data_IF_580653836555
#
_entry.id   IF_580653836555
#
_cell.length_a   1.000
_cell.length_b   1.000
_cell.length_c   1.000
_cell.angle_alpha   90.00
_cell.angle_beta   90.00
_cell.angle_gamma   90.00
#
_symmetry.space_group_name_H-M   'P 1'
#
loop_
_entity.id
_entity.type
_entity.pdbx_description
1 polymer ?
#
# COMPACT_ATOMS: atom_id res chain seq x y z
N UNK A 1 43.97 -15.59 -12.39
CA UNK A 1 42.61 -14.31 -12.39
C UNK A 1 41.62 -14.39 -11.96
N UNK A 2 41.23 -13.84 -10.48
CA UNK A 2 39.78 -13.98 -9.91
C UNK A 2 38.65 -13.80 -10.23
N UNK A 3 37.94 -14.04 -11.32
CA UNK A 3 36.41 -13.86 -11.60
C UNK A 3 35.42 -12.75 -10.52
N UNK A 4 35.62 -11.07 -10.44
CA UNK A 4 34.46 -10.74 -10.02
C UNK A 4 33.42 -11.29 -10.35
N UNK A 5 32.77 -12.36 -9.91
CA UNK A 5 30.77 -11.96 -9.95
C UNK A 5 29.99 -10.88 -9.56
N UNK A 6 29.90 -9.67 -10.13
CA UNK A 6 29.05 -9.13 -9.53
C UNK A 6 27.73 -9.56 -9.60
N UNK A 7 27.25 -10.06 -8.86
CA UNK A 7 25.66 -10.70 -8.88
C UNK A 7 24.76 -9.29 -8.95
N UNK A 8 24.79 -9.01 -10.07
CA UNK A 8 23.64 -7.57 -10.11
C UNK A 8 22.41 -8.38 -9.84
N UNK A 9 21.88 -8.18 -8.17
CA UNK A 9 20.50 -8.59 -8.01
C UNK A 9 19.68 -7.85 -9.13
N UNK A 10 18.91 -8.58 -9.84
CA UNK A 10 17.52 -8.76 -10.50
C UNK A 10 16.45 -8.23 -9.97
N UNK A 11 16.40 -7.04 -9.70
CA UNK A 11 15.75 -6.38 -9.06
C UNK A 11 14.28 -7.48 -10.10
N UNK A 12 13.36 -8.29 -9.13
CA UNK A 12 12.15 -8.63 -9.77
C UNK A 12 11.40 -7.18 -10.01
N UNK A 13 10.84 -6.83 -11.21
CA UNK A 13 9.91 -5.75 -11.67
C UNK A 13 8.81 -5.77 -10.90
N UNK A 14 8.65 -4.90 -9.92
CA UNK A 14 7.87 -4.92 -8.73
C UNK A 14 6.43 -4.48 -9.52
N UNK A 15 5.34 -5.98 -9.29
CA UNK A 15 4.45 -5.85 -9.52
C UNK A 15 3.10 -6.13 -8.61
N UNK A 16 1.74 -5.74 -8.73
CA UNK A 16 1.13 -5.98 -8.33
C UNK A 16 0.35 -7.15 -8.13
N UNK A 17 0.14 -8.06 -6.94
CA UNK A 17 -0.64 -9.34 -6.77
C UNK A 17 -2.10 -8.87 -7.09
N UNK A 18 -2.95 -9.13 -7.74
CA UNK A 18 -4.31 -9.18 -7.46
C UNK A 18 -4.97 -10.38 -7.57
N UNK A 19 -5.90 -10.28 -6.27
CA UNK A 19 -6.69 -11.66 -5.99
C UNK A 19 -8.03 -11.31 -5.82
N UNK A 20 -9.27 -12.36 -5.58
CA UNK A 20 -10.11 -12.56 -5.21
C UNK A 20 -10.55 -13.05 -3.95
N UNK A 21 -11.34 -12.27 -3.25
CA UNK A 21 -11.24 -12.13 -1.73
C UNK A 21 -12.63 -12.42 -1.38
N UNK A 22 -13.35 -13.75 -1.33
CA UNK A 22 -14.75 -13.21 -0.77
C UNK A 22 -15.75 -12.36 -1.32
N UNK A 23 -15.48 -12.35 -2.76
CA UNK A 23 -15.91 -11.34 -3.62
C UNK A 23 -15.31 -9.86 -3.62
N UNK A 24 -14.01 -9.80 -2.92
CA UNK A 24 -13.71 -8.17 -3.11
C UNK A 24 -11.98 -8.28 -3.98
N UNK A 25 -11.76 -7.54 -4.88
CA UNK A 25 -10.02 -7.11 -5.02
C UNK A 25 -9.67 -7.48 -4.19
N UNK A 26 -8.48 -8.06 -3.91
CA UNK A 26 -7.27 -7.94 -2.71
C UNK A 26 -5.78 -7.48 -3.77
N UNK A 27 -5.89 -6.04 -3.67
CA UNK A 27 -4.36 -5.64 -3.90
C UNK A 27 -2.83 -5.72 -3.66
N UNK A 28 -2.61 -6.67 -4.08
CA UNK A 28 -0.88 -6.67 -2.72
C UNK A 28 0.34 -6.12 -3.50
N UNK A 29 1.04 -5.46 -3.03
CA UNK A 29 3.02 -5.07 -3.34
C UNK A 29 3.28 -6.02 -2.02
N UNK A 30 4.56 -6.51 -2.46
CA UNK A 30 5.37 -7.41 -1.53
C UNK A 30 6.82 -6.64 -1.77
N UNK A 31 7.73 -6.59 -1.02
CA UNK A 31 9.10 -6.19 -0.82
C UNK A 31 9.64 -7.52 -0.13
N UNK A 32 10.93 -7.35 -0.30
CA UNK A 32 11.81 -8.95 0.51
C UNK A 32 11.52 -8.38 2.13
N UNK A 33 10.90 -7.27 2.59
CA UNK A 33 10.95 -6.80 3.99
C UNK A 33 9.36 -7.03 4.59
N UNK A 34 8.62 -6.39 3.69
CA UNK A 34 7.86 -6.85 4.06
C UNK A 34 6.50 -6.22 3.17
N UNK A 35 5.17 -5.70 3.35
CA UNK A 35 4.04 -6.17 2.23
C UNK A 35 2.73 -4.17 2.26
N UNK A 36 2.56 -4.14 1.50
CA UNK A 36 1.22 -3.76 1.63
C UNK A 36 -0.05 -3.80 0.66
N UNK A 37 -1.09 -4.16 1.66
CA UNK A 37 -2.02 -4.67 1.00
C UNK A 37 -3.46 -3.64 0.80
N UNK A 38 -3.95 -3.76 -0.30
CA UNK A 38 -5.65 -2.73 -0.24
C UNK A 38 -6.06 -3.53 -0.95
N UNK A 39 -7.76 -3.28 -0.27
CA UNK A 39 -9.31 -3.76 -0.81
C UNK A 39 -9.94 -2.91 -0.78
N UNK A 40 -10.82 -3.20 -1.88
CA UNK A 40 -11.70 -2.14 -2.46
C UNK A 40 -13.04 -2.47 -2.31
N UNK A 41 -14.28 -1.88 -2.08
CA UNK A 41 -15.49 -2.60 -1.84
C UNK A 41 -16.59 -1.37 -2.84
N UNK A 42 -16.40 -1.60 -4.01
CA UNK A 42 -17.20 -0.50 -4.91
C UNK A 42 -18.65 -1.02 -5.04
N UNK A 43 -18.62 -2.40 -4.80
CA UNK A 43 -20.16 -2.75 -5.02
C UNK A 43 -20.84 -2.49 -3.74
N UNK A 44 -20.43 -2.32 -2.74
CA UNK A 44 -21.07 -2.32 -1.24
C UNK A 44 -20.96 -3.58 -0.86
N UNK A 45 -20.43 -4.59 -1.14
CA UNK A 45 -21.28 -5.98 -1.15
C UNK A 45 -21.29 -6.00 0.74
N UNK A 46 -20.44 -5.31 1.17
CA UNK A 46 -20.89 -5.71 2.93
C UNK A 46 -21.77 -4.78 3.53
N UNK A 47 -22.34 -3.68 2.95
CA UNK A 47 -23.37 -2.74 3.22
C UNK A 47 -23.40 -1.06 2.46
N UNK A 48 -24.01 -0.27 2.80
CA UNK A 48 -24.05 0.82 2.02
C UNK A 48 -22.81 2.11 2.60
N UNK A 49 -22.10 1.53 3.31
CA UNK A 49 -20.78 2.06 3.93
C UNK A 49 -19.90 2.15 2.81
N UNK A 50 -18.98 2.91 2.44
CA UNK A 50 -17.15 2.53 1.98
C UNK A 50 -16.68 1.14 2.87
N UNK A 51 -15.98 0.29 2.51
CA UNK A 51 -15.24 -0.80 3.33
C UNK A 51 -14.31 -1.20 2.61
N UNK A 52 -13.57 0.03 1.99
CA UNK A 52 -11.98 -0.27 1.73
C UNK A 52 -11.09 -0.04 2.93
N UNK A 53 -9.79 -0.74 2.57
CA UNK A 53 -8.81 -1.03 3.59
C UNK A 53 -7.73 -0.95 3.38
N UNK A 54 -6.43 -0.92 3.88
CA UNK A 54 -5.22 -0.72 3.44
C UNK A 54 -4.56 -1.45 4.32
N UNK A 55 -3.79 -2.73 4.77
CA UNK A 55 -2.97 -3.07 5.64
C UNK A 55 -1.32 -3.07 4.74
N UNK A 56 -0.45 -2.57 6.19
CA UNK A 56 0.64 -2.52 5.70
C UNK A 56 1.40 -3.68 6.82
N UNK A 57 2.18 -4.52 6.16
CA UNK A 57 3.52 -5.13 7.10
C UNK A 57 4.35 -4.58 7.45
N UNK A 58 4.72 -4.22 8.76
CA UNK A 58 6.18 -3.41 8.87
C UNK A 58 6.87 -4.29 9.71
N UNK A 59 7.95 -4.70 9.45
CA UNK A 59 8.62 -6.10 10.47
C UNK A 59 9.38 -4.83 11.27
N UNK A 60 9.84 -3.48 11.72
CA UNK A 60 10.23 -3.27 13.23
C UNK A 60 8.78 -2.25 14.16
N UNK A 61 7.96 -2.35 13.02
CA UNK A 61 6.67 -1.59 13.85
C UNK A 61 5.23 -2.89 13.56
N UNK A 62 5.22 -3.35 14.68
CA UNK A 62 3.91 -4.66 14.41
C UNK A 62 2.71 -4.03 14.92
N UNK A 63 2.64 -3.01 15.57
CA UNK A 63 1.39 -2.51 16.13
C UNK A 63 1.85 -0.74 15.78
N UNK A 64 2.12 -0.36 14.31
CA UNK A 64 1.92 1.24 14.21
C UNK A 64 0.16 1.52 14.42
N UNK A 65 0.38 2.81 15.08
CA UNK A 65 -0.86 3.60 15.33
C UNK A 65 -0.94 4.60 14.01
N UNK A 66 -0.23 5.08 13.98
CA UNK A 66 -0.36 5.89 12.71
C UNK A 66 0.88 5.74 11.29
N UNK A 67 0.36 5.61 10.10
CA UNK A 67 0.95 5.60 9.20
C UNK A 67 1.40 6.83 7.90
N UNK A 68 2.19 7.16 7.69
CA UNK A 68 2.31 7.85 5.80
C UNK A 68 2.11 7.29 5.14
N UNK A 69 1.69 7.60 3.99
CA UNK A 69 2.06 7.25 2.77
C UNK A 69 2.90 8.52 2.01
N UNK A 70 3.95 8.83 1.59
CA UNK A 70 4.88 9.78 1.33
C UNK A 70 5.54 9.64 -0.55
N UNK A 71 5.04 10.55 -0.92
CA UNK A 71 4.77 10.27 -2.59
C UNK A 71 6.34 10.97 -2.56
N UNK A 72 7.26 10.59 -3.83
CA UNK A 72 8.59 11.12 -4.42
C UNK A 72 8.27 12.63 -4.79
N UNK A 73 7.26 13.02 -5.09
CA UNK A 73 6.83 14.41 -5.28
C UNK A 73 6.43 15.21 -3.61
N UNK A 74 6.25 14.65 -2.93
CA UNK A 74 6.46 15.61 -1.21
C UNK A 74 4.73 15.13 -0.74
N UNK A 75 3.81 14.99 -1.77
CA UNK A 75 2.43 14.59 -1.53
C UNK A 75 2.56 13.25 0.03
N UNK A 76 1.46 13.68 0.38
CA UNK A 76 1.37 12.93 1.79
C UNK A 76 -0.02 12.48 2.05
N UNK A 77 -0.68 11.11 2.59
CA UNK A 77 -1.39 10.95 3.15
C UNK A 77 -1.17 10.17 4.35
N UNK A 78 -2.30 10.80 5.78
CA UNK A 78 -1.97 10.06 7.04
C UNK A 78 -3.25 9.13 7.10
N UNK A 79 -2.64 7.81 7.58
CA UNK A 79 -3.69 7.46 8.11
C UNK A 79 -3.95 6.56 9.51
N UNK A 80 -4.80 7.03 10.32
CA UNK A 80 -4.76 5.98 11.64
C UNK A 80 -4.59 4.77 11.32
N UNK A 81 -4.10 3.81 12.29
CA UNK A 81 -3.92 2.45 11.96
C UNK A 81 -4.35 1.72 13.59
N UNK A 82 -4.64 0.36 12.81
CA UNK A 82 -5.23 -0.30 14.31
C UNK A 82 -4.84 -1.93 14.23
N UNK A 83 -3.65 -2.47 13.99
CA UNK A 83 -2.64 -3.66 13.95
C UNK A 83 -2.11 -3.48 12.18
N UNK A 84 -1.66 -2.63 12.02
CA UNK A 84 -1.48 -2.30 10.80
C UNK A 84 -2.62 -2.13 9.55
N UNK A 85 -4.14 -2.08 10.08
CA UNK A 85 -4.95 -1.89 8.88
C UNK A 85 -5.71 -0.57 9.30
N UNK A 86 -5.85 0.31 8.32
CA UNK A 86 -6.25 1.65 8.44
C UNK A 86 -7.84 1.28 7.23
N UNK A 87 -9.10 1.50 7.66
CA UNK A 87 -10.55 1.51 7.46
C UNK A 87 -10.69 2.75 6.41
N UNK A 88 -11.16 2.68 5.10
CA UNK A 88 -11.67 3.96 4.57
C UNK A 88 -12.51 4.49 5.46
N UNK A 89 -13.75 4.17 5.88
CA UNK A 89 -14.70 4.66 6.86
C UNK A 89 -14.28 5.27 8.16
N UNK A 90 -13.10 5.09 8.21
CA UNK A 90 -12.27 5.80 9.76
C UNK A 90 -10.82 6.59 9.36
N UNK A 91 -10.78 6.50 7.89
CA UNK A 91 -9.49 7.89 7.67
C UNK A 91 -10.19 8.66 6.94
N UNK A 92 -9.54 10.18 7.39
CA UNK A 92 -10.46 11.83 6.72
C UNK A 92 -10.12 11.26 5.40
N UNK A 93 -11.19 11.47 4.46
CA UNK A 93 -11.62 11.73 3.38
C UNK A 93 -10.49 12.23 2.32
N UNK A 94 -10.09 13.29 2.85
CA UNK A 94 -9.08 13.70 1.68
C UNK A 94 -7.42 13.25 1.87
N UNK A 95 -7.12 12.60 2.95
CA UNK A 95 -6.35 11.78 2.76
C UNK A 95 -6.04 10.40 2.42
N UNK A 96 -7.55 9.81 2.83
CA UNK A 96 -7.65 8.43 1.99
C UNK A 96 -7.65 8.78 0.20
N UNK A 97 -8.57 9.68 -0.33
CA UNK A 97 -8.21 10.44 -1.64
C UNK A 97 -6.47 10.30 -1.52
N UNK A 98 -6.37 10.94 -1.11
CA UNK A 98 -4.79 11.26 -1.56
C UNK A 98 -3.71 9.83 -1.91
N UNK A 99 -3.97 8.94 -1.02
CA UNK A 99 -3.29 7.69 -0.80
C UNK A 99 -3.82 7.04 -2.16
N UNK A 100 -5.27 7.01 -2.37
CA UNK A 100 -5.76 6.48 -3.33
C UNK A 100 -5.10 6.52 -4.89
N UNK A 101 -5.41 8.23 -5.05
CA UNK A 101 -4.23 8.61 -6.34
C UNK A 101 -3.39 8.93 -5.86
N UNK A 102 -2.77 8.57 -5.05
CA UNK A 102 -0.74 7.62 -5.18
C UNK A 102 -0.51 6.41 -6.01
N UNK A 103 -1.78 5.64 -5.47
CA UNK A 103 -1.66 4.31 -5.93
C UNK A 103 -1.65 4.05 -7.25
N UNK A 104 -3.19 4.99 -8.01
CA UNK A 104 -3.74 5.04 -9.08
C UNK A 104 -2.53 6.08 -10.17
N UNK A 105 -1.25 6.70 -9.74
CA UNK A 105 -0.76 7.43 -10.68
C UNK A 105 0.46 5.87 -10.71
N UNK A 106 1.04 5.45 -9.60
CA UNK A 106 2.24 4.17 -9.23
C UNK A 106 3.78 5.18 -9.21
N UNK A 107 4.01 5.03 -9.10
CA UNK A 107 5.90 5.55 -9.34
C UNK A 107 6.62 4.86 -8.00
N UNK A 108 7.12 5.94 -7.33
CA UNK A 108 8.21 5.80 -5.86
C UNK A 108 7.34 6.34 -4.93
N UNK A 109 6.95 5.54 -3.97
CA UNK A 109 6.24 6.03 -2.75
C UNK A 109 6.81 5.26 -1.49
N UNK A 110 6.90 5.53 -0.11
CA UNK A 110 6.92 5.46 1.31
C UNK A 110 5.48 4.83 2.31
N UNK A 111 6.01 3.78 2.65
CA UNK A 111 4.25 4.02 3.58
C UNK A 111 5.73 3.88 5.21
N UNK A 112 5.39 5.08 6.17
CA UNK A 112 6.23 5.14 6.98
C UNK A 112 5.50 5.59 8.70
N UNK A 113 6.51 4.68 9.24
CA UNK A 113 5.72 4.90 11.12
C UNK A 113 6.91 5.38 11.26
N UNK A 114 6.14 5.31 12.80
CA UNK A 114 6.85 5.98 14.24
C UNK A 114 8.59 5.64 14.20
N UNK A 115 8.89 3.69 13.77
CA UNK A 115 9.76 2.87 14.21
C UNK A 115 10.26 1.83 12.85
N UNK A 116 9.41 2.51 11.78
CA UNK A 116 9.48 1.77 10.82
C UNK A 116 9.61 2.28 9.26
N UNK A 117 10.02 1.92 8.32
CA UNK A 117 9.44 2.17 6.65
C UNK A 117 9.60 1.25 5.78
N UNK A 118 8.79 1.11 4.87
CA UNK A 118 8.74 0.64 3.42
C UNK A 118 8.75 1.32 2.14
N UNK A 119 9.49 1.37 1.34
CA UNK A 119 9.72 1.89 0.32
C UNK A 119 8.91 0.90 -1.28
N UNK A 120 8.32 1.06 -1.88
CA UNK A 120 7.64 0.85 -2.72
C UNK A 120 8.12 1.58 -4.27
N UNK A 121 8.23 1.13 -5.41
CA UNK A 121 8.32 1.56 -6.67
C UNK A 121 7.82 0.14 -7.78
N UNK A 122 6.41 0.96 -7.93
CA UNK A 122 5.10 0.33 -7.94
C UNK A 122 4.44 0.49 -9.18
N UNK A 123 4.26 -0.26 -10.60
CA UNK A 123 3.54 0.27 -11.81
C UNK A 123 2.16 0.91 -11.38
N UNK A 124 1.46 2.32 -12.23
CA UNK A 124 -0.04 2.50 -11.49
C UNK A 124 -1.20 1.87 -11.38
N UNK A 125 -1.75 1.71 -10.45
CA UNK A 125 -3.25 1.14 -10.42
C UNK A 125 -4.57 1.94 -10.86
N UNK A 126 -4.47 2.57 -12.26
CA UNK A 126 -5.77 3.28 -13.04
C UNK A 126 -7.15 2.68 -12.32
N UNK A 127 -7.66 1.41 -12.44
CA UNK A 127 -8.88 1.35 -11.94
C UNK A 127 -9.24 0.67 -10.56
N UNK A 128 -8.12 1.33 -9.55
CA UNK A 128 -8.41 1.16 -8.47
C UNK A 128 -9.58 1.85 -7.77
N UNK A 129 -10.55 1.39 -7.67
CA UNK A 129 -11.90 1.76 -7.12
C UNK A 129 -12.26 1.57 -5.64
N UNK A 130 -11.49 2.54 -4.78
CA UNK A 130 -11.63 2.59 -3.54
C UNK A 130 -11.93 3.90 -3.37
N UNK A 131 -13.21 4.42 -4.05
CA UNK A 131 -13.94 5.67 -3.61
C UNK A 131 -14.90 5.49 -2.72
#
# INVERSE_FOLDING_TARGET
>A
MAALTVSGMARADATWISRTERGLPVIRAETAEGALQVTCDPDRVFGPTPNGSVKIDLPQDADPQMIVFLARDGAQARLSVQGGIATQAATDPQDWAKMVAMLQAGGTFAVVSSKDSLTFDMPALPDLACN
#
